data_IF_249642732466
#
_entry.id   IF_249642732466
#
_cell.length_a   1.000
_cell.length_b   1.000
_cell.length_c   1.000
_cell.angle_alpha   90.00
_cell.angle_beta   90.00
_cell.angle_gamma   90.00
#
_symmetry.space_group_name_H-M   'P 1'
#
loop_
_entity.id
_entity.type
_entity.pdbx_description
1 polymer ?
#
# COMPACT_ATOMS: atom_id res chain seq x y z
N UNK A 1 -14.15 -7.64 -11.77
CA UNK A 1 -14.17 -9.01 -10.80
C UNK A 1 -13.12 -9.84 -10.85
N UNK A 2 -12.45 -9.68 -12.93
CA UNK A 2 -11.15 -10.33 -13.17
C UNK A 2 -9.97 -10.03 -12.64
N UNK A 3 -8.93 -10.25 -12.52
CA UNK A 3 -7.56 -10.09 -11.96
C UNK A 3 -7.07 -10.22 -10.17
N UNK A 4 -8.08 -9.94 -9.24
CA UNK A 4 -8.17 -10.50 -8.30
C UNK A 4 -8.21 -11.60 -7.35
N UNK A 5 -8.39 -12.63 -7.82
CA UNK A 5 -9.05 -13.54 -7.64
C UNK A 5 -7.70 -14.56 -7.36
N UNK A 6 -6.59 -14.62 -7.97
CA UNK A 6 -5.21 -14.59 -7.38
C UNK A 6 -4.65 -14.47 -6.05
N UNK A 7 -5.05 -13.30 -5.11
CA UNK A 7 -5.13 -12.90 -4.36
C UNK A 7 -5.39 -13.59 -2.87
N UNK A 8 -6.78 -13.88 -3.38
CA UNK A 8 -7.87 -13.68 -2.86
C UNK A 8 -7.70 -15.69 -3.12
N UNK A 9 -7.64 -16.19 -3.64
CA UNK A 9 -7.21 -17.51 -3.36
C UNK A 9 -6.03 -18.00 -3.06
N UNK A 10 -5.08 -17.33 -3.06
CA UNK A 10 -3.57 -17.38 -2.41
C UNK A 10 -3.43 -17.13 -1.06
N UNK A 11 -4.26 -15.96 -0.64
CA UNK A 11 -3.80 -15.16 0.38
C UNK A 11 -5.28 -15.14 1.38
N UNK A 12 -6.60 -15.04 0.76
CA UNK A 12 -7.65 -14.18 1.55
C UNK A 12 -7.86 -15.43 1.87
N UNK A 13 -7.95 -16.99 1.65
CA UNK A 13 -8.73 -17.79 2.16
C UNK A 13 -8.21 -18.45 3.12
N UNK A 14 -6.49 -18.48 3.27
CA UNK A 14 -5.90 -18.64 4.74
C UNK A 14 -6.32 -17.77 5.42
N UNK A 15 -5.88 -15.90 4.81
CA UNK A 15 -6.46 -15.02 6.27
C UNK A 15 -7.96 -15.31 6.97
N UNK A 16 -8.97 -15.59 5.78
CA UNK A 16 -9.91 -15.35 6.77
C UNK A 16 -10.15 -17.03 7.32
N UNK A 17 -9.61 -18.02 7.25
CA UNK A 17 -9.89 -19.06 7.84
C UNK A 17 -9.37 -18.68 9.19
N UNK A 18 -7.95 -18.14 9.58
CA UNK A 18 -7.67 -17.83 10.71
C UNK A 18 -7.80 -16.81 11.94
N UNK A 19 -8.42 -15.69 11.18
CA UNK A 19 -8.39 -14.39 11.82
C UNK A 19 -10.00 -13.45 11.86
N UNK A 20 -11.20 -14.51 11.03
CA UNK A 20 -12.22 -14.01 10.86
C UNK A 20 -13.15 -14.78 12.28
N UNK A 21 -13.64 -13.69 13.19
CA UNK A 21 -14.60 -14.23 13.93
C UNK A 21 -15.75 -14.95 13.58
N UNK A 22 -16.26 -16.13 14.80
CA UNK A 22 -17.27 -16.55 14.58
C UNK A 22 -18.82 -16.28 14.44
N UNK A 23 -19.09 -16.23 13.29
CA UNK A 23 -20.50 -15.61 12.85
C UNK A 23 -20.49 -14.47 11.75
N UNK A 24 -19.34 -14.58 11.35
CA UNK A 24 -18.72 -13.93 10.02
C UNK A 24 -19.19 -14.75 8.79
N UNK A 25 -19.32 -14.45 7.98
CA UNK A 25 -19.85 -15.00 6.61
C UNK A 25 -18.54 -15.73 5.85
N UNK A 26 -18.74 -16.77 6.14
CA UNK A 26 -17.71 -18.51 5.90
C UNK A 26 -17.28 -18.28 4.73
N UNK A 27 -18.23 -18.15 3.75
CA UNK A 27 -17.97 -18.23 2.16
C UNK A 27 -16.81 -17.16 1.48
N UNK A 28 -17.08 -15.55 2.38
CA UNK A 28 -16.45 -14.84 1.16
C UNK A 28 -14.75 -15.15 1.56
N UNK A 29 -14.08 -15.16 0.41
CA UNK A 29 -12.57 -14.92 0.46
C UNK A 29 -12.35 -13.50 0.48
N UNK A 30 -12.30 -12.46 0.69
CA UNK A 30 -11.80 -11.04 1.00
C UNK A 30 -11.96 -11.09 2.20
N UNK A 31 -10.70 -10.74 2.59
CA UNK A 31 -10.18 -10.28 4.25
C UNK A 31 -10.43 -9.03 4.53
N UNK A 32 -11.46 -9.05 5.48
CA UNK A 32 -11.14 -7.00 6.06
C UNK A 32 -9.98 -6.94 6.32
N UNK A 33 -9.95 -5.48 6.68
CA UNK A 33 -8.64 -5.01 6.58
C UNK A 33 -7.93 -5.62 8.08
N UNK A 34 -8.72 -5.51 8.76
CA UNK A 34 -8.43 -5.38 10.54
C UNK A 34 -7.84 -7.13 10.15
N UNK A 35 -8.83 -8.08 9.41
CA UNK A 35 -8.06 -9.29 9.18
C UNK A 35 -7.02 -9.82 8.65
N UNK A 36 -6.72 -8.56 7.51
CA UNK A 36 -5.52 -8.35 6.57
C UNK A 36 -4.60 -8.14 7.78
N UNK A 37 -4.58 -6.78 8.29
CA UNK A 37 -3.50 -6.33 9.44
C UNK A 37 -2.89 -7.13 10.32
N UNK A 38 -3.86 -8.15 10.96
CA UNK A 38 -3.32 -9.51 11.85
C UNK A 38 -2.34 -10.48 11.34
N UNK A 39 -2.75 -10.36 9.88
CA UNK A 39 -2.16 -11.71 9.48
C UNK A 39 -0.63 -10.81 9.28
N UNK A 40 -0.65 -9.64 8.62
CA UNK A 40 0.57 -9.17 8.50
C UNK A 40 1.12 -9.06 10.16
N UNK A 41 0.58 -8.60 10.84
CA UNK A 41 1.25 -8.45 12.77
C UNK A 41 1.97 -9.62 12.72
N UNK A 42 0.92 -10.73 12.86
CA UNK A 42 1.55 -12.11 13.23
C UNK A 42 2.52 -12.73 12.61
N UNK A 43 2.14 -13.01 11.63
CA UNK A 43 2.54 -14.11 10.61
C UNK A 43 4.03 -13.68 9.68
N UNK A 44 4.24 -12.35 9.24
CA UNK A 44 5.58 -11.40 8.70
C UNK A 44 5.91 -12.46 7.38
N UNK A 45 4.51 -12.64 7.09
CA UNK A 45 4.35 -13.16 5.48
C UNK A 45 4.75 -12.20 4.40
N UNK A 46 5.84 -11.65 3.63
CA UNK A 46 5.51 -10.45 2.87
C UNK A 46 5.82 -11.28 1.83
N UNK A 47 4.78 -10.06 0.78
CA UNK A 47 4.81 -10.37 -0.57
C UNK A 47 5.65 -9.06 -0.94
N UNK A 48 5.65 -9.05 -2.16
CA UNK A 48 6.13 -7.57 -2.74
C UNK A 48 5.19 -6.49 -2.56
N UNK A 49 3.84 -7.00 -2.74
CA UNK A 49 2.44 -5.43 -2.50
C UNK A 49 2.45 -4.98 -1.15
N UNK A 50 3.31 -5.61 -0.02
CA UNK A 50 3.53 -5.60 1.23
C UNK A 50 4.42 -5.34 2.28
N UNK A 51 5.46 -5.79 1.22
CA UNK A 51 6.62 -5.60 1.91
C UNK A 51 6.91 -4.63 2.11
N UNK A 52 7.87 -4.21 3.62
CA UNK A 52 8.72 -3.17 3.71
C UNK A 52 9.47 -2.50 2.56
N UNK A 53 9.48 -1.14 2.18
CA UNK A 53 10.09 -0.76 0.96
C UNK A 53 12.15 -0.38 1.37
N UNK A 54 12.28 -0.89 2.81
CA UNK A 54 13.74 -0.49 3.25
C UNK A 54 14.24 -1.51 2.83
N UNK A 55 13.19 -2.94 2.68
CA UNK A 55 14.14 -4.29 2.06
C UNK A 55 14.00 -4.89 0.19
N UNK A 56 12.62 -3.97 -0.10
CA UNK A 56 12.61 -4.48 -1.41
C UNK A 56 13.20 -3.37 -2.09
N UNK A 57 13.28 -1.84 -1.90
CA UNK A 57 14.19 -1.05 -2.76
C UNK A 57 15.93 -0.73 -2.32
N UNK A 58 16.28 -1.47 -1.77
CA UNK A 58 17.37 -1.18 -0.94
C UNK A 58 17.83 0.57 -0.83
N UNK A 59 17.16 1.00 -0.77
CA UNK A 59 17.19 2.66 -0.29
C UNK A 59 18.84 3.28 0.11
N UNK A 60 19.33 2.31 0.57
CA UNK A 60 20.64 2.53 1.55
C UNK A 60 21.86 1.88 0.25
N UNK A 61 21.59 1.07 -0.61
CA UNK A 61 22.42 0.26 -1.70
C UNK A 61 22.41 1.06 -2.77
N UNK A 62 21.90 1.64 -3.17
CA UNK A 62 21.29 2.32 -4.52
C UNK A 62 21.47 3.68 -4.29
N UNK A 63 22.02 4.55 -5.15
CA UNK A 63 21.94 6.08 -5.25
C UNK A 63 20.71 6.33 -6.08
N UNK A 64 19.79 7.13 -5.67
CA UNK A 64 18.41 7.35 -6.29
C UNK A 64 18.53 8.72 -6.38
N UNK A 65 18.40 9.02 -7.63
CA UNK A 65 18.78 11.13 -8.20
C UNK A 65 17.26 11.27 -7.74
N UNK A 66 16.54 10.98 -8.09
CA UNK A 66 15.06 10.88 -7.57
C UNK A 66 14.45 9.87 -6.41
N UNK A 67 12.95 10.98 -5.67
CA UNK A 67 12.42 9.90 -5.19
C UNK A 67 11.17 11.15 -4.47
N UNK A 68 9.98 9.85 -5.28
CA UNK A 68 8.61 10.73 -5.67
C UNK A 68 7.67 10.70 -4.06
N UNK A 69 6.92 11.16 -3.90
CA UNK A 69 5.70 11.13 -3.08
C UNK A 69 4.30 10.96 -3.74
N UNK A 70 3.30 9.84 -3.13
CA UNK A 70 2.20 9.88 -3.61
C UNK A 70 1.63 11.48 -3.53
N UNK A 71 1.61 12.15 -2.45
CA UNK A 71 0.95 13.05 -2.12
C UNK A 71 1.61 14.22 -2.34
N UNK A 72 2.80 14.73 -3.29
CA UNK A 72 3.04 15.32 -4.36
C UNK A 72 3.31 15.07 -5.43
N UNK A 73 2.68 14.28 -5.77
CA UNK A 73 3.25 13.42 -7.58
C UNK A 73 3.19 14.30 -8.56
N UNK A 74 1.75 14.77 -8.22
CA UNK A 74 1.82 15.76 -9.32
C UNK A 74 2.55 17.15 -9.83
N UNK A 75 3.38 17.14 -8.40
CA UNK A 75 4.29 18.53 -8.81
C UNK A 75 5.80 17.69 -9.03
N UNK A 76 6.56 16.66 -8.05
CA UNK A 76 7.23 15.56 -8.35
C UNK A 76 7.64 14.80 -9.66
N UNK A 77 6.52 14.55 -10.54
CA UNK A 77 6.55 14.04 -11.60
C UNK A 77 6.70 15.15 -12.59
N UNK A 78 6.20 15.95 -12.37
CA UNK A 78 6.10 17.21 -13.76
C UNK A 78 7.83 17.65 -13.47
N UNK A 79 8.25 17.75 -12.63
CA UNK A 79 9.86 18.06 -12.59
C UNK A 79 10.82 17.12 -12.78
N UNK A 80 10.60 15.90 -12.41
CA UNK A 80 11.18 14.46 -13.09
C UNK A 80 11.49 14.89 -14.65
N UNK A 81 9.98 15.01 -15.37
CA UNK A 81 9.89 14.85 -16.80
C UNK A 81 10.65 16.22 -17.32
N UNK A 82 10.15 17.36 -16.86
CA UNK A 82 11.33 18.47 -17.29
C UNK A 82 13.22 18.23 -16.93
N UNK A 83 13.33 17.89 -15.62
CA UNK A 83 14.86 17.45 -15.52
C UNK A 83 15.54 16.39 -16.52
N UNK A 84 14.21 15.51 -16.58
CA UNK A 84 14.92 14.68 -17.86
C UNK A 84 14.76 14.71 -19.33
N UNK A 85 14.18 15.84 -19.71
CA UNK A 85 13.46 15.98 -20.92
C UNK A 85 12.81 15.05 -21.49
N UNK A 86 12.24 14.54 -20.80
CA UNK A 86 11.16 13.60 -21.66
C UNK A 86 9.51 14.05 -21.74
N UNK A 87 9.40 15.25 -21.76
CA UNK A 87 8.20 16.15 -21.90
C UNK A 87 7.55 15.34 -23.80
N UNK A 88 8.53 14.90 -24.53
CA UNK A 88 7.89 15.08 -25.70
C UNK A 88 7.88 13.19 -25.83
N UNK A 89 8.07 12.19 -25.27
CA UNK A 89 7.78 10.93 -25.51
C UNK A 89 6.86 10.29 -24.44
N UNK A 90 6.27 11.84 -23.26
CA UNK A 90 5.13 10.94 -22.61
C UNK A 90 3.63 11.22 -22.76
N UNK A 91 2.88 10.49 -22.53
CA UNK A 91 1.54 11.15 -22.55
C UNK A 91 1.17 12.53 -21.52
N UNK A 92 0.57 13.17 -21.95
CA UNK A 92 0.24 14.05 -20.50
C UNK A 92 -0.06 13.68 -19.69
N UNK A 93 0.13 14.33 -18.21
CA UNK A 93 -0.63 13.84 -17.40
C UNK A 93 -1.92 13.43 -17.30
N UNK A 94 -2.76 14.04 -17.52
CA UNK A 94 -4.42 14.10 -17.56
C UNK A 94 -4.77 13.18 -18.70
N UNK A 95 -3.81 12.16 -19.72
CA UNK A 95 -4.53 11.29 -20.50
C UNK A 95 -5.40 10.39 -19.77
N UNK A 96 -6.40 9.65 -20.57
CA UNK A 96 -7.19 8.75 -19.73
C UNK A 96 -6.86 7.74 -19.30
N UNK A 97 -5.77 7.40 -20.05
CA UNK A 97 -4.94 6.33 -19.97
C UNK A 97 -4.12 6.23 -18.49
N UNK A 98 -4.00 7.25 -17.65
CA UNK A 98 -3.21 7.50 -16.94
C UNK A 98 -4.24 7.83 -15.43
N UNK A 99 -5.50 7.69 -16.01
CA UNK A 99 -6.56 8.01 -14.46
C UNK A 99 -7.22 6.95 -14.10
N UNK A 100 -6.82 6.63 -12.81
CA UNK A 100 -7.79 5.28 -12.72
C UNK A 100 -9.34 5.59 -12.21
N UNK A 101 -9.62 4.31 -12.89
CA UNK A 101 -11.62 4.71 -12.74
C UNK A 101 -12.05 4.34 -11.38
N UNK A 102 -11.58 4.35 -10.48
CA UNK A 102 -11.88 4.35 -8.93
C UNK A 102 -11.64 5.26 -8.45
N UNK A 103 -10.90 6.41 -9.24
CA UNK A 103 -10.46 7.81 -8.24
C UNK A 103 -8.94 7.31 -7.53
N UNK A 104 -8.69 8.83 -6.62
CA UNK A 104 -7.71 9.11 -5.97
C UNK A 104 -8.27 7.99 -4.53
N UNK A 105 -7.19 7.29 -3.78
CA UNK A 105 -7.29 7.54 -2.06
C UNK A 105 -6.69 8.52 -2.12
N UNK A 106 -7.59 8.80 -0.68
CA UNK A 106 -8.25 10.29 -0.09
C UNK A 106 -7.99 9.98 1.33
N UNK A 107 -7.80 11.19 2.11
CA UNK A 107 -7.18 10.58 3.80
C UNK A 107 -8.69 10.16 4.27
N UNK A 108 -9.95 10.53 3.85
CA UNK A 108 -11.39 10.22 4.33
C UNK A 108 -11.20 8.40 4.06
N UNK A 109 -10.91 7.45 2.52
CA UNK A 109 -10.69 6.51 2.22
C UNK A 109 -9.58 5.96 3.59
N UNK A 110 -8.56 6.43 3.23
CA UNK A 110 -7.84 5.94 4.56
C UNK A 110 -8.22 5.82 5.99
N UNK A 111 -8.95 7.10 6.67
CA UNK A 111 -9.63 6.96 8.01
C UNK A 111 -10.52 5.84 8.25
N UNK A 112 -12.17 5.18 6.36
CA UNK A 112 -12.54 4.50 6.82
C UNK A 112 -12.39 3.11 7.10
N UNK A 113 -10.62 2.80 6.72
CA UNK A 113 -10.31 1.89 7.19
C UNK A 113 -9.48 1.40 8.46
N UNK A 114 -9.15 2.45 8.50
CA UNK A 114 -8.45 2.49 9.94
C UNK A 114 -9.05 1.91 11.13
N UNK A 115 -10.89 3.32 11.27
CA UNK A 115 -11.61 3.55 11.87
C UNK A 115 -11.85 1.49 12.34
N UNK A 116 -12.09 1.63 14.08
CA UNK A 116 -12.42 0.51 14.45
C UNK A 116 -10.99 -0.48 14.57
N UNK A 117 -10.16 0.18 14.11
CA UNK A 117 -8.97 -1.04 14.08
C UNK A 117 -8.34 -0.28 15.79
N UNK A 118 -7.68 -1.89 16.76
CA UNK A 118 -7.23 -1.28 17.72
C UNK A 118 -5.92 -0.72 17.98
N UNK A 119 -5.45 0.11 18.31
CA UNK A 119 -4.63 0.95 18.54
C UNK A 119 -3.50 0.03 18.80
N UNK A 120 -3.20 -0.89 19.66
CA UNK A 120 -2.34 -2.33 20.24
C UNK A 120 -1.83 -2.72 18.35
N UNK A 121 -3.07 -3.15 18.01
CA UNK A 121 -2.61 -3.90 16.00
C UNK A 121 -1.71 -2.89 14.64
N UNK A 122 -2.30 -1.23 15.08
CA UNK A 122 -1.48 -0.39 14.41
C UNK A 122 -0.25 -0.78 15.27
N UNK A 123 0.00 -0.05 15.92
CA UNK A 123 1.68 -0.10 16.44
C UNK A 123 2.35 -0.75 16.05
N UNK A 124 1.71 -2.30 16.39
CA UNK A 124 2.48 -3.85 15.81
C UNK A 124 3.23 -3.20 13.95
N UNK A 125 1.98 -2.99 13.61
CA UNK A 125 1.69 -2.99 11.83
C UNK A 125 2.93 -1.06 11.82
N UNK A 126 3.13 -0.72 12.70
CA UNK A 126 3.83 0.74 12.51
C UNK A 126 5.72 -0.19 13.18
N UNK A 127 5.88 -1.16 13.98
CA UNK A 127 7.35 -1.52 14.00
C UNK A 127 7.42 -2.16 12.82
N UNK A 128 6.43 -2.79 12.04
CA UNK A 128 6.63 -3.53 10.76
C UNK A 128 8.04 -2.50 9.50
N UNK A 129 7.15 -1.45 9.83
CA UNK A 129 7.48 -0.47 8.46
C UNK A 129 8.06 0.72 8.81
N UNK A 130 8.07 0.75 10.33
CA UNK A 130 9.08 1.65 11.14
C UNK A 130 10.19 2.44 10.35
N UNK A 131 10.94 1.27 9.98
CA UNK A 131 12.28 2.07 8.79
C UNK A 131 11.49 3.00 7.92
N UNK A 132 10.59 2.51 7.03
CA UNK A 132 10.25 3.31 5.96
C UNK A 132 9.76 4.24 6.62
N UNK A 133 9.04 4.87 7.54
CA UNK A 133 8.13 5.99 8.39
C UNK A 133 9.85 6.81 8.43
N UNK A 134 10.99 6.43 8.70
CA UNK A 134 12.07 7.59 9.26
C UNK A 134 12.36 7.81 7.46
N UNK A 135 12.89 6.81 6.91
CA UNK A 135 13.45 6.82 5.68
C UNK A 135 12.76 8.17 4.77
N UNK A 136 11.73 7.76 4.67
CA UNK A 136 10.57 8.47 3.37
C UNK A 136 10.24 9.67 4.46
N UNK A 137 10.41 9.92 5.92
CA UNK A 137 9.92 11.15 6.72
C UNK A 137 8.61 11.06 6.72
N UNK A 138 7.94 9.86 7.34
CA UNK A 138 6.06 9.85 7.33
C UNK A 138 6.16 9.99 8.76
N UNK A 139 4.89 9.97 8.96
CA UNK A 139 4.48 10.27 10.79
C UNK A 139 3.39 9.37 11.06
N UNK A 140 3.69 8.06 12.11
CA UNK A 140 2.96 7.55 12.70
C UNK A 140 1.68 8.28 13.23
N UNK A 141 0.09 7.42 12.90
CA UNK A 141 -0.91 7.85 12.98
C UNK A 141 -1.18 8.03 14.61
#
# INVERSE_FOLDING_TARGET
>A
MQGREYYYRRFGRRITLKYRQPGGNATRLEPTFAEFLRFIANEKYFDEHWAPYYRTCEPCALHYDYILKIETLDRDQNFLIQDTKLSDYLYEVRHPRNINPHGATTRKILDEYVTGIPRSLLDKIYKIYENDYKLFNYSFI
#
